data_IF_507434259024
#
_entry.id   IF_507434259024
#
_cell.length_a   1.000
_cell.length_b   1.000
_cell.length_c   1.000
_cell.angle_alpha   90.00
_cell.angle_beta   90.00
_cell.angle_gamma   90.00
#
_symmetry.space_group_name_H-M   'P 1'
#
loop_
_entity.id
_entity.type
_entity.pdbx_description
1 polymer ?
#
# COMPACT_ATOMS: atom_id res chain seq x y z
N UNK A 1 -12.42 13.15 -12.24
CA UNK A 1 -11.53 12.10 -12.06
C UNK A 1 -10.55 12.22 -10.73
N UNK A 2 -11.04 11.87 -9.82
CA UNK A 2 -10.87 12.01 -8.54
C UNK A 2 -9.02 10.91 -8.43
N UNK A 3 -7.72 11.36 -7.49
CA UNK A 3 -6.99 10.32 -7.37
C UNK A 3 -7.34 8.96 -6.19
N UNK A 4 -6.84 8.56 -6.15
CA UNK A 4 -7.73 7.70 -4.94
C UNK A 4 -6.80 7.23 -4.00
N UNK A 5 -7.58 8.10 -3.04
CA UNK A 5 -6.62 7.58 -1.74
C UNK A 5 -6.80 6.89 -0.67
N UNK A 6 -5.93 5.79 -0.06
CA UNK A 6 -6.60 4.91 0.98
C UNK A 6 -5.72 5.25 2.48
N UNK A 7 -6.73 4.71 3.56
CA UNK A 7 -6.01 5.10 4.36
C UNK A 7 -5.67 3.65 5.34
N UNK A 8 -4.22 3.89 6.20
CA UNK A 8 -4.41 2.85 6.60
C UNK A 8 -3.92 3.07 8.21
N UNK A 9 -3.91 2.30 8.80
CA UNK A 9 -3.00 2.47 10.31
C UNK A 9 -2.69 1.23 10.62
N UNK A 10 -1.33 0.82 10.16
CA UNK A 10 -0.84 -0.28 10.35
C UNK A 10 -0.16 -0.86 11.64
N UNK A 11 -0.65 0.02 12.90
CA UNK A 11 -0.28 -0.85 14.17
C UNK A 11 -2.09 -1.70 14.35
N UNK A 12 -2.88 -1.81 13.50
CA UNK A 12 -3.70 -2.86 12.98
C UNK A 12 -3.71 -4.15 12.63
N UNK A 13 -1.94 -4.54 11.88
CA UNK A 13 -1.55 -5.94 11.41
C UNK A 13 -0.61 -6.31 12.15
N UNK A 14 -0.68 -7.20 12.19
CA UNK A 14 0.10 -8.43 13.22
C UNK A 14 1.41 -8.73 12.44
N UNK A 15 1.30 -8.47 11.04
CA UNK A 15 2.02 -8.73 10.03
C UNK A 15 2.75 -8.40 8.61
N UNK A 16 3.42 -8.18 8.11
CA UNK A 16 3.64 -7.86 6.62
C UNK A 16 2.42 -8.46 5.78
N UNK A 17 2.04 -9.61 5.69
CA UNK A 17 1.45 -10.18 5.16
C UNK A 17 -0.44 -9.92 5.22
N UNK A 18 -0.29 -9.31 6.80
CA UNK A 18 -1.76 -9.15 6.64
C UNK A 18 -2.29 -7.34 6.61
N UNK A 19 -0.96 -6.76 6.48
CA UNK A 19 -0.63 -5.70 5.46
C UNK A 19 -1.25 -5.63 4.35
N UNK A 20 -0.43 -6.54 3.30
CA UNK A 20 -0.62 -6.76 2.54
C UNK A 20 -2.05 -6.77 1.63
N UNK A 21 -2.85 -8.22 2.40
CA UNK A 21 -3.86 -8.41 2.27
C UNK A 21 -5.34 -7.41 2.28
N UNK A 22 -4.95 -6.66 3.30
CA UNK A 22 -5.53 -5.42 3.99
C UNK A 22 -5.63 -4.37 2.48
N UNK A 23 -4.33 -3.96 1.70
CA UNK A 23 -4.18 -3.48 0.84
C UNK A 23 -4.99 -3.97 -0.58
N UNK A 24 -4.86 -5.62 -0.87
CA UNK A 24 -5.71 -6.08 -1.63
C UNK A 24 -6.82 -5.92 -1.96
N UNK A 25 -7.89 -6.00 -0.43
CA UNK A 25 -9.12 -5.49 -0.39
C UNK A 25 -9.04 -3.95 -0.64
N UNK A 26 -8.18 -3.29 -0.34
CA UNK A 26 -8.60 -1.77 -0.54
C UNK A 26 -8.35 -0.83 -1.82
N UNK A 27 -7.22 -1.42 -2.68
CA UNK A 27 -6.90 -1.20 -4.36
C UNK A 27 -7.74 -2.04 -4.88
N UNK A 28 -8.19 -3.18 -4.54
CA UNK A 28 -9.09 -3.91 -5.39
C UNK A 28 -8.23 -5.08 -6.63
N UNK A 29 -7.11 -5.06 -5.71
CA UNK A 29 -6.12 -6.25 -6.38
C UNK A 29 -6.23 -7.62 -6.97
N UNK A 30 -5.96 -7.84 -8.41
CA UNK A 30 -6.24 -9.13 -8.71
C UNK A 30 -6.05 -10.35 -7.53
N UNK A 31 -6.57 -11.21 -7.58
CA UNK A 31 -6.40 -12.32 -6.96
C UNK A 31 -5.38 -13.31 -6.68
N UNK A 32 -4.16 -13.65 -8.02
CA UNK A 32 -3.31 -13.35 -7.99
C UNK A 32 -1.89 -13.00 -6.76
N UNK A 33 -2.27 -11.66 -6.49
CA UNK A 33 -1.27 -10.63 -5.82
C UNK A 33 -0.89 -11.25 -4.91
N UNK A 34 0.64 -11.15 -4.92
CA UNK A 34 1.59 -12.08 -4.28
C UNK A 34 1.89 -11.64 -2.62
N UNK A 35 1.11 -10.75 -2.08
CA UNK A 35 1.52 -10.48 -0.69
C UNK A 35 2.74 -9.43 -0.64
N UNK A 36 3.39 -8.86 -1.04
CA UNK A 36 4.20 -7.96 -1.25
C UNK A 36 4.74 -7.04 -1.90
N UNK A 37 5.49 -6.33 -1.69
CA UNK A 37 6.08 -4.93 -1.96
C UNK A 37 6.30 -4.90 -4.02
N UNK A 38 6.69 -5.90 -4.57
CA UNK A 38 7.06 -6.26 -5.98
C UNK A 38 5.72 -6.11 -6.26
N UNK A 39 5.02 -7.73 -5.49
CA UNK A 39 3.90 -7.11 -6.67
C UNK A 39 3.05 -6.59 -6.68
N UNK A 40 3.39 -5.27 -5.26
CA UNK A 40 1.97 -4.44 -5.41
C UNK A 40 2.74 -3.09 -6.29
N UNK A 41 3.96 -3.18 -7.12
CA UNK A 41 4.08 -2.40 -7.71
C UNK A 41 3.60 -2.84 -9.10
N UNK A 42 4.03 -3.96 -9.37
CA UNK A 42 3.33 -4.71 -10.94
C UNK A 42 2.00 -4.60 -11.19
N UNK A 43 1.34 -4.67 -9.71
CA UNK A 43 -0.50 -4.31 -10.20
C UNK A 43 -0.82 -2.90 -10.27
N UNK A 44 -0.09 -2.18 -9.11
CA UNK A 44 0.08 -0.62 -9.76
C UNK A 44 0.37 -0.07 -10.68
N UNK A 45 1.90 -0.23 -11.21
CA UNK A 45 2.18 0.01 -12.63
C UNK A 45 1.12 -0.07 -13.41
N UNK A 46 0.91 -1.56 -13.58
CA UNK A 46 -0.27 -1.87 -14.85
C UNK A 46 -1.70 -1.23 -14.85
N UNK A 47 -1.87 -0.53 -13.73
CA UNK A 47 -3.23 0.14 -13.55
C UNK A 47 -3.40 1.33 -14.33
N UNK A 48 -4.23 1.52 -15.53
CA UNK A 48 -4.75 2.64 -15.94
C UNK A 48 -5.41 3.77 -15.21
N UNK A 49 -4.89 4.44 -15.05
CA UNK A 49 -5.49 6.34 -14.05
C UNK A 49 -4.31 6.64 -13.20
N UNK A 50 -5.04 7.55 -12.60
CA UNK A 50 -4.41 8.59 -11.85
C UNK A 50 -3.72 7.44 -10.34
N UNK A 51 -2.40 8.04 -10.13
CA UNK A 51 -1.62 7.53 -8.96
C UNK A 51 -2.72 7.10 -7.32
N UNK A 52 -2.03 6.11 -7.28
CA UNK A 52 -2.59 5.90 -5.31
C UNK A 52 -1.87 6.83 -4.49
N UNK A 53 -2.75 7.82 -3.79
CA UNK A 53 -2.26 8.26 -2.33
C UNK A 53 -2.31 7.54 -0.96
N UNK A 54 -1.17 7.80 -0.38
CA UNK A 54 -1.72 6.79 0.99
C UNK A 54 -1.08 7.71 1.98
N UNK A 55 -2.47 8.01 3.02
CA UNK A 55 -2.71 8.17 4.42
C UNK A 55 -2.57 7.36 5.38
N UNK A 56 -1.19 7.70 6.33
CA UNK A 56 -0.45 6.42 7.54
C UNK A 56 -1.12 7.11 8.69
N UNK A 57 -1.64 6.90 9.57
CA UNK A 57 -2.16 7.29 10.96
C UNK A 57 -1.13 6.28 11.81
N UNK A 58 -0.46 5.54 11.93
CA UNK A 58 0.33 4.52 12.67
C UNK A 58 1.32 3.94 11.65
N UNK A 59 3.08 3.47 11.46
CA UNK A 59 3.48 2.77 10.52
C UNK A 59 3.58 1.22 11.36
N UNK A 60 3.09 1.21 12.48
CA UNK A 60 3.13 -0.28 13.11
C UNK A 60 4.73 -0.74 13.59
N UNK A 61 5.10 -1.57 13.95
CA UNK A 61 6.59 -2.19 14.61
C UNK A 61 6.79 -3.21 13.69
N UNK A 62 7.87 -3.31 13.73
CA UNK A 62 9.35 -4.80 13.66
C UNK A 62 8.95 -4.78 12.01
N UNK A 63 8.49 -6.18 11.12
CA UNK A 63 8.50 -6.63 10.34
C UNK A 63 7.24 -5.81 9.57
N UNK A 64 6.18 -5.29 10.13
CA UNK A 64 4.57 -4.38 9.43
C UNK A 64 5.50 -3.08 9.42
N UNK A 65 6.28 -2.41 10.25
CA UNK A 65 6.79 -1.25 9.72
C UNK A 65 7.97 -1.19 8.45
N UNK A 66 8.74 -2.50 8.64
CA UNK A 66 9.15 -2.53 7.31
C UNK A 66 8.34 -2.75 5.75
N UNK A 67 7.39 -3.24 6.24
CA UNK A 67 6.67 -3.77 5.00
C UNK A 67 6.32 -2.09 4.50
N UNK A 68 5.46 -1.30 5.48
CA UNK A 68 4.68 0.21 5.28
C UNK A 68 5.73 1.34 4.59
N UNK A 69 6.88 1.09 5.26
CA UNK A 69 8.13 1.80 4.26
C UNK A 69 8.16 1.10 3.01
N UNK A 70 8.24 0.10 2.70
CA UNK A 70 8.53 -0.28 0.74
C UNK A 70 7.21 -0.06 0.46
N UNK A 71 5.64 -0.02 0.88
CA UNK A 71 4.83 0.07 0.56
C UNK A 71 4.79 1.44 -0.02
N UNK A 72 5.25 2.66 1.19
CA UNK A 72 5.60 3.93 0.62
C UNK A 72 6.64 4.37 -0.20
N UNK A 73 7.24 3.73 -0.62
CA UNK A 73 8.34 3.63 -1.39
C UNK A 73 7.33 3.12 -3.14
N UNK A 74 6.97 1.82 -3.09
CA UNK A 74 6.10 1.97 -4.12
C UNK A 74 5.01 3.09 -4.57
N UNK A 75 4.73 3.58 -3.34
CA UNK A 75 3.58 4.93 -4.03
C UNK A 75 3.88 6.15 -4.54
N UNK A 76 4.98 5.97 -3.86
CA UNK A 76 5.97 7.61 -4.34
C UNK A 76 6.68 7.11 -5.39
N UNK A 77 7.48 6.20 -6.30
CA UNK A 77 7.59 5.70 -7.43
C UNK A 77 7.04 5.78 -8.38
N UNK A 78 5.67 4.83 -8.17
CA UNK A 78 4.40 5.44 -9.09
C UNK A 78 3.56 6.97 -9.53
N UNK A 79 4.23 7.85 -8.67
CA UNK A 79 3.98 9.32 -8.47
C UNK A 79 2.67 9.27 -7.63
N UNK A 80 2.34 8.92 -6.25
CA UNK A 80 1.17 9.17 -5.78
C UNK A 80 2.33 9.67 -4.28
N UNK A 81 1.17 10.79 -3.62
CA UNK A 81 1.49 10.97 -2.91
C UNK A 81 1.41 9.90 -1.16
N UNK A 82 2.34 10.35 -0.20
CA UNK A 82 1.51 10.04 1.10
C UNK A 82 2.11 11.04 2.39
N UNK A 83 1.54 10.45 2.73
CA UNK A 83 1.15 11.37 4.34
C UNK A 83 0.74 10.90 5.57
N UNK A 84 2.11 10.73 6.67
CA UNK A 84 1.48 10.60 8.14
C UNK A 84 0.24 11.30 8.49
N UNK A 85 -0.34 10.78 9.23
CA UNK A 85 -1.67 11.73 9.89
C UNK A 85 -1.44 12.09 11.67
#
# INVERSE_FOLDING_TARGET
MTSLTIFIDAARYASAKELHLALKMMLDLPSHYGCNADALYDCLSERKGKPVNLCLFTPGEGETADAVRKVVHVIEDLGGDTRLL
#
